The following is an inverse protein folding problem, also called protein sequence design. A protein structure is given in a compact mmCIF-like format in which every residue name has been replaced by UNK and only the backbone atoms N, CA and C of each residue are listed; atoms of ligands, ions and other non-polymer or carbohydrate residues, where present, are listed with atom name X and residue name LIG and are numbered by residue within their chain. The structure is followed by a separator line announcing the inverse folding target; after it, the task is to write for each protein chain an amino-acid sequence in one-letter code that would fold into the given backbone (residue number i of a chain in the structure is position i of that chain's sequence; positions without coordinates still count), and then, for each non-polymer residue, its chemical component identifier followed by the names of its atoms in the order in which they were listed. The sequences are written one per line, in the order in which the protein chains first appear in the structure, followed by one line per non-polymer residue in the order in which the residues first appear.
data_IF_665169353954
#
_entry.id   IF_665169353954
#
_cell.length_a   1.000
_cell.length_b   1.000
_cell.length_c   1.000
_cell.angle_alpha   90.00
_cell.angle_beta   90.00
_cell.angle_gamma   90.00
#
_symmetry.space_group_name_H-M   'P 1'
#
loop_
_entity.id
_entity.type
_entity.pdbx_description
1 polymer ?
#
# COMPACT_ATOMS: atom_id res chain seq x y z
N UNK A 1 13.27 8.81 3.09
CA UNK A 1 12.69 8.09 3.44
C UNK A 1 10.60 7.80 3.60
N UNK A 2 10.73 6.55 4.01
CA UNK A 2 9.62 5.68 3.99
C UNK A 2 8.41 6.69 3.55
N UNK A 3 7.49 7.32 2.72
CA UNK A 3 5.86 7.49 2.62
C UNK A 3 5.55 7.64 3.75
N UNK A 4 4.96 6.21 4.13
CA UNK A 4 3.93 6.64 5.44
C UNK A 4 4.69 6.54 6.76
N UNK A 5 6.08 6.68 7.10
CA UNK A 5 6.79 6.80 8.25
C UNK A 5 6.37 8.71 8.30
N UNK A 6 6.50 9.31 7.41
CA UNK A 6 6.80 10.91 7.34
C UNK A 6 4.75 11.12 7.77
N UNK A 7 3.91 10.84 7.24
CA UNK A 7 2.53 11.02 7.28
C UNK A 7 1.71 10.80 8.66
N UNK A 8 2.38 9.74 8.75
CA UNK A 8 2.08 9.38 10.31
C UNK A 8 2.73 10.25 11.29
N UNK A 9 3.81 10.23 11.36
CA UNK A 9 4.04 11.24 12.54
C UNK A 9 3.46 13.01 12.08
N UNK A 10 2.91 13.05 11.05
CA UNK A 10 2.37 14.65 11.04
C UNK A 10 0.79 13.94 11.10
N UNK A 11 -0.15 12.99 11.25
CA UNK A 11 -1.40 12.34 11.59
C UNK A 11 -0.97 12.28 13.60
N UNK A 12 -0.31 11.77 13.76
CA UNK A 12 0.23 11.54 14.87
C UNK A 12 0.29 12.84 15.86
N UNK A 13 0.97 14.20 15.39
CA UNK A 13 1.06 15.22 15.88
C UNK A 13 -0.25 16.18 16.06
N UNK A 14 -1.30 15.96 15.02
CA UNK A 14 -2.34 17.01 14.52
C UNK A 14 -3.65 16.09 14.14
N UNK A 15 -4.00 14.95 14.66
CA UNK A 15 -5.39 13.99 14.55
C UNK A 15 -6.07 14.37 14.98
N UNK A 16 -5.95 15.21 16.18
CA UNK A 16 -7.21 15.53 16.83
C UNK A 16 -8.20 17.01 16.23
N UNK A 17 -7.35 17.88 15.36
CA UNK A 17 -7.94 18.76 14.04
C UNK A 17 -8.68 18.21 13.04
N UNK A 18 -8.56 16.38 13.17
CA UNK A 18 -9.31 16.15 12.34
C UNK A 18 -10.29 14.97 13.03
N UNK A 19 -10.56 15.10 13.80
CA UNK A 19 -11.17 14.15 15.06
C UNK A 19 -11.06 13.02 15.11
N UNK A 20 -9.16 12.55 15.05
CA UNK A 20 -9.00 11.19 15.76
C UNK A 20 -8.05 11.36 16.90
N UNK A 21 -7.89 10.18 17.62
CA UNK A 21 -6.91 10.04 19.02
C UNK A 21 -5.78 10.18 18.48
N UNK A 22 -4.57 10.89 18.86
CA UNK A 22 -3.33 10.56 18.63
C UNK A 22 -2.67 9.26 18.63
N UNK A 23 -3.35 8.08 19.82
CA UNK A 23 -3.56 6.93 19.98
C UNK A 23 -4.08 5.79 18.37
N UNK A 24 -4.14 6.86 17.25
CA UNK A 24 -5.27 5.71 16.22
C UNK A 24 -4.18 4.69 16.14
N UNK A 25 -4.89 3.67 15.40
CA UNK A 25 -4.30 2.34 15.07
C UNK A 25 -4.28 2.25 13.55
N UNK A 26 -3.10 1.77 13.24
CA UNK A 26 -2.92 1.64 11.52
C UNK A 26 -3.83 0.19 11.29
N UNK A 27 -4.68 0.26 10.55
CA UNK A 27 -5.06 -1.21 9.78
C UNK A 27 -4.42 -1.50 8.57
N UNK A 28 -3.92 -2.84 8.71
CA UNK A 28 -3.29 -3.71 7.87
C UNK A 28 -4.81 -4.36 6.75
N UNK A 29 -3.99 -4.87 5.30
CA UNK A 29 -5.28 -5.12 4.61
C UNK A 29 -6.29 -6.31 5.13
N UNK A 30 -5.64 -7.14 6.27
CA UNK A 30 -6.66 -8.15 6.58
C UNK A 30 -7.61 -7.31 7.79
N UNK A 31 -7.43 -6.49 8.60
CA UNK A 31 -8.00 -5.49 9.28
C UNK A 31 -9.27 -4.95 8.65
N UNK A 32 -8.72 -4.75 6.94
CA UNK A 32 -9.32 -3.86 6.66
C UNK A 32 -10.70 -4.71 5.85
N UNK A 33 -9.77 -5.42 5.18
CA UNK A 33 -10.81 -6.95 4.82
C UNK A 33 -12.17 -7.59 6.01
N UNK A 34 -11.82 -7.29 7.33
CA UNK A 34 -12.59 -7.57 8.62
C UNK A 34 -13.72 -6.02 8.68
N UNK A 35 -13.18 -5.46 8.59
CA UNK A 35 -14.21 -4.10 8.81
C UNK A 35 -15.29 -4.41 7.42
N UNK A 36 -14.51 -4.33 6.09
CA UNK A 36 -15.72 -4.39 4.91
C UNK A 36 -16.65 -5.61 5.04
N UNK A 37 -16.24 -7.01 5.74
CA UNK A 37 -16.83 -7.83 5.82
C UNK A 37 -18.08 -7.15 6.77
N UNK A 38 -18.00 -6.68 7.92
CA UNK A 38 -19.29 -6.10 8.64
C UNK A 38 -19.97 -4.91 8.26
N UNK A 39 -19.27 -4.56 7.27
CA UNK A 39 -20.45 -3.38 6.47
C UNK A 39 -20.83 -3.86 5.63
N UNK A 40 -20.47 -5.12 5.10
CA UNK A 40 -21.69 -6.23 3.76
C UNK A 40 -22.29 -6.44 4.64
N UNK A 41 -22.18 -6.62 6.48
CA UNK A 41 -23.68 -7.91 6.64
C UNK A 41 -24.37 -6.33 7.30
N UNK A 42 -23.55 -5.44 7.56
CA UNK A 42 -24.77 -4.45 7.84
C UNK A 42 -25.48 -3.77 6.99
N UNK A 43 -25.01 -3.94 5.81
CA UNK A 43 -25.72 -2.57 4.46
C UNK A 43 -26.58 -4.18 3.82
N UNK A 44 -26.27 -5.57 4.13
CA UNK A 44 -26.98 -6.54 3.37
C UNK A 44 -26.74 -6.69 2.01
N UNK A 45 -25.28 -6.34 1.59
CA UNK A 45 -24.78 -6.75 0.54
C UNK A 45 -24.29 -7.88 0.11
N UNK A 46 -24.53 -8.89 -1.17
CA UNK A 46 -24.13 -10.03 -1.28
C UNK A 46 -22.61 -10.31 -1.98
N UNK A 47 -21.88 -10.71 -1.67
CA UNK A 47 -20.16 -10.18 -1.62
C UNK A 47 -20.09 -11.30 -3.66
N UNK A 48 -21.00 -11.75 -3.99
CA UNK A 48 -20.77 -12.79 -5.49
C UNK A 48 -21.23 -11.61 -6.25
N UNK A 49 -22.39 -11.04 -5.45
CA UNK A 49 -22.59 -9.41 -6.49
C UNK A 49 -21.98 -8.14 -6.86
N UNK A 50 -20.70 -8.19 -5.35
CA UNK A 50 -20.03 -7.09 -5.67
C UNK A 50 -19.41 -7.64 -4.64
N UNK A 51 -18.05 -8.29 -4.95
CA UNK A 51 -16.77 -8.71 -4.59
C UNK A 51 -15.95 -7.99 -3.56
N UNK A 52 -15.88 -8.19 -2.34
CA UNK A 52 -15.27 -7.05 -1.18
C UNK A 52 -13.85 -6.76 -1.10
N UNK A 53 -13.10 -7.25 -2.45
CA UNK A 53 -12.16 -7.20 -3.70
C UNK A 53 -11.85 -5.89 -4.36
N UNK A 54 -13.19 -5.97 -4.76
CA UNK A 54 -13.46 -4.70 -5.86
C UNK A 54 -13.86 -3.57 -5.49
N UNK A 55 -14.62 -3.56 -4.24
CA UNK A 55 -15.34 -2.59 -3.29
C UNK A 55 -13.75 -2.26 -3.12
N UNK A 56 -13.03 -2.73 -2.24
CA UNK A 56 -11.38 -1.94 -1.49
C UNK A 56 -11.08 -1.24 -2.60
N UNK A 57 -10.56 -2.48 -3.42
CA UNK A 57 -10.14 -1.50 -4.86
C UNK A 57 -10.58 -0.11 -5.44
N UNK A 58 -11.77 -0.01 -5.63
CA UNK A 58 -12.48 1.35 -5.79
C UNK A 58 -12.21 2.35 -4.95
N UNK A 59 -12.27 1.89 -3.74
CA UNK A 59 -12.16 3.54 -2.48
C UNK A 59 -10.69 3.44 -2.30
N UNK A 60 -9.86 2.67 -2.68
CA UNK A 60 -8.26 3.10 -2.97
C UNK A 60 -8.18 3.80 -4.28
N UNK A 61 -8.70 3.46 -5.21
CA UNK A 61 -9.17 4.66 -6.55
C UNK A 61 -9.30 6.06 -6.28
N UNK A 62 -10.42 6.01 -5.09
CA UNK A 62 -11.07 7.06 -4.92
C UNK A 62 -10.16 7.99 -3.66
N UNK A 63 -9.60 7.36 -2.83
CA UNK A 63 -8.97 8.03 -2.22
C UNK A 63 -7.78 8.10 -2.69
N UNK A 64 -7.00 7.88 -3.76
CA UNK A 64 -6.12 8.23 -4.59
C UNK A 64 -6.20 9.95 -5.44
N UNK A 65 -7.57 9.60 -5.73
CA UNK A 65 -8.47 10.62 -6.46
C UNK A 65 -8.73 11.48 -5.40
N UNK A 66 -8.75 11.63 -4.22
CA UNK A 66 -8.88 12.68 -3.12
C UNK A 66 -10.47 12.38 -3.58
N UNK A 67 -11.30 11.57 -4.03
CA UNK A 67 -12.56 11.60 -3.69
C UNK A 67 -13.35 11.15 -2.55
N UNK A 68 -14.11 12.32 -1.60
CA UNK A 68 -14.67 11.77 -0.52
C UNK A 68 -16.19 10.81 -0.37
N UNK A 69 -16.65 10.03 0.93
CA UNK A 69 -17.55 9.31 0.53
C UNK A 69 -18.70 10.05 -0.25
N UNK A 70 -18.96 11.56 0.44
CA UNK A 70 -19.85 12.04 -0.19
C UNK A 70 -19.90 12.41 -1.55
N UNK A 71 -18.48 13.01 -2.43
CA UNK A 71 -18.57 13.27 -3.64
C UNK A 71 -18.53 11.70 -4.30
N UNK A 72 -18.18 10.75 -3.63
CA UNK A 72 -18.37 9.02 -4.22
C UNK A 72 -20.12 9.22 -4.72
N UNK A 73 -20.79 9.30 -3.73
CA UNK A 73 -22.21 9.30 -3.85
C UNK A 73 -22.89 10.45 -4.79
N UNK A 74 -22.34 11.19 -4.49
CA UNK A 74 -22.77 12.60 -5.48
C UNK A 74 -22.30 12.32 -6.62
N UNK A 75 -21.32 11.77 -7.52
CA UNK A 75 -20.56 12.01 -8.67
C UNK A 75 -20.55 10.54 -9.83
N UNK A 76 -20.52 9.61 -8.93
CA UNK A 76 -19.69 8.43 -9.02
C UNK A 76 -21.11 7.32 -8.89
N UNK A 77 -22.20 7.25 -8.56
CA UNK A 77 -23.23 6.81 -8.43
C UNK A 77 -23.91 6.37 -9.51
N UNK A 78 -23.35 6.14 -10.28
CA UNK A 78 -24.04 5.68 -12.09
C UNK A 78 -24.62 4.93 -12.51
N UNK A 79 -24.19 3.99 -11.41
CA UNK A 79 -25.13 2.68 -11.61
C UNK A 79 -25.24 1.83 -10.53
N UNK A 80 -26.09 0.67 -10.23
CA UNK A 80 -26.35 -0.24 -8.76
C UNK A 80 -25.14 -0.74 -8.35
N UNK A 81 -24.09 -0.85 -8.96
CA UNK A 81 -23.07 -1.58 -8.20
C UNK A 81 -21.88 -0.44 -7.62
N UNK A 82 -21.99 0.83 -8.65
CA UNK A 82 -21.09 1.91 -8.12
C UNK A 82 -22.09 3.08 -7.19
N UNK A 83 -23.28 2.78 -7.22
CA UNK A 83 -23.88 3.35 -5.90
C UNK A 83 -24.00 2.55 -4.64
N UNK A 84 -23.61 1.03 -4.66
CA UNK A 84 -23.44 0.59 -3.63
C UNK A 84 -21.93 0.72 -3.16
N UNK A 85 -20.99 0.44 -4.10
CA UNK A 85 -19.40 0.91 -3.58
C UNK A 85 -19.13 2.32 -2.81
N UNK A 86 -20.18 3.26 -3.00
CA UNK A 86 -20.17 4.48 -2.75
C UNK A 86 -20.61 4.96 -1.51
N UNK A 87 -21.52 3.80 -0.96
CA UNK A 87 -22.40 3.58 0.04
C UNK A 87 -21.83 2.95 1.15
N UNK A 88 -20.91 1.83 0.82
CA UNK A 88 -20.08 1.06 1.23
C UNK A 88 -18.86 1.44 1.71
N UNK A 89 -17.71 2.56 0.91
CA UNK A 89 -17.02 3.90 1.42
C UNK A 89 -17.56 4.98 2.31
N UNK A 90 -18.82 4.92 2.56
CA UNK A 90 -19.04 5.76 3.52
C UNK A 90 -19.16 5.00 4.55
N UNK A 91 -19.86 3.62 4.78
CA UNK A 91 -19.94 3.38 5.87
C UNK A 91 -18.38 2.95 6.07
N UNK A 92 -17.82 2.18 5.47
CA UNK A 92 -16.57 1.67 5.77
C UNK A 92 -15.51 2.98 6.41
N UNK A 93 -15.71 3.92 5.98
CA UNK A 93 -14.81 5.45 6.59
C UNK A 93 -15.34 5.92 7.98
N UNK A 94 -16.92 5.68 8.28
CA UNK A 94 -17.43 5.56 9.20
C UNK A 94 -17.16 4.82 10.50
N UNK A 95 -16.94 3.50 10.24
CA UNK A 95 -16.01 2.22 11.37
C UNK A 95 -14.74 2.76 11.52
N UNK A 96 -14.01 3.42 10.37
CA UNK A 96 -12.57 3.45 10.81
C UNK A 96 -12.38 4.48 11.92
N UNK A 97 -13.28 5.30 11.71
CA UNK A 97 -13.64 6.60 12.43
C UNK A 97 -14.37 6.49 14.36
N UNK A 98 -14.94 5.66 14.19
CA UNK A 98 -15.53 5.31 14.99
C UNK A 98 -14.36 4.07 15.90
N UNK A 99 -13.88 3.67 15.21
CA UNK A 99 -12.69 2.78 15.97
C UNK A 99 -11.11 3.55 16.21
N UNK A 100 -11.67 4.37 16.12
CA UNK A 100 -10.08 5.78 15.76
C UNK A 100 -8.96 4.96 14.96
N UNK A 101 -9.17 4.55 14.12
CA UNK A 101 -8.04 3.70 13.14
C UNK A 101 -8.13 4.66 11.28
N UNK A 102 -6.99 4.13 10.97
CA UNK A 102 -6.91 4.61 9.50
C UNK A 102 -6.20 3.38 8.91
N UNK A 103 -6.26 3.23 7.49
CA UNK A 103 -5.82 2.20 6.39
C UNK A 103 -4.91 2.54 5.50
N UNK A 104 -4.14 2.24 5.13
CA UNK A 104 -2.81 2.76 4.54
C UNK A 104 -3.31 3.96 3.39
N UNK A 105 -3.97 3.79 2.80
CA UNK A 105 -4.62 5.07 1.63
C UNK A 105 -4.85 6.13 2.60
N UNK A 106 -5.45 5.90 3.87
CA UNK A 106 -6.02 7.29 4.36
C UNK A 106 -4.51 7.71 5.25
N UNK A 107 -3.61 7.06 5.41
CA UNK A 107 -2.58 8.17 5.40
C UNK A 107 -1.97 9.14 4.71
N UNK A 108 -2.51 9.11 3.41
CA UNK A 108 -1.98 9.84 2.57
C UNK A 108 -3.20 10.95 2.36
N UNK A 109 -4.49 10.03 2.44
CA UNK A 109 -5.79 11.18 1.77
C UNK A 109 -6.28 12.13 3.16
N UNK A 110 -5.80 12.03 4.88
CA UNK A 110 -6.10 12.55 5.51
C UNK A 110 -4.89 13.44 6.29
N UNK A 111 -3.93 13.01 6.24
CA UNK A 111 -2.69 13.92 5.36
C UNK A 111 -3.13 15.55 4.68
N UNK A 112 -3.30 15.19 3.23
CA UNK A 112 -3.45 15.79 2.42
C UNK A 112 -4.78 16.74 3.15
N UNK A 113 -5.90 16.13 3.62
CA UNK A 113 -7.10 17.34 3.87
C UNK A 113 -6.90 17.89 5.19
N UNK A 114 -5.80 17.67 6.25
CA UNK A 114 -5.47 18.24 7.12
C UNK A 114 -4.54 19.21 7.01
N UNK A 115 -3.82 19.12 5.62
CA UNK A 115 -3.00 20.37 5.00
C UNK A 115 -3.62 21.56 4.17
N UNK A 116 -4.63 20.88 3.76
CA UNK A 116 -6.19 21.69 3.10
C UNK A 116 -6.16 22.12 3.70
N UNK A 117 -7.20 21.79 4.69
CA UNK A 117 -8.37 22.57 5.47
C UNK A 117 -7.89 23.41 7.08
N UNK A 118 -6.23 22.92 7.48
CA UNK A 118 -5.75 23.67 8.28
C UNK A 118 -4.80 24.30 7.63
N UNK A 119 -4.73 25.90 7.33
CA UNK A 119 -3.95 26.66 7.34
C UNK A 119 -2.36 26.69 8.02
N UNK A 120 -2.69 26.78 9.37
CA UNK A 120 -1.69 27.06 10.12
C UNK A 120 -0.73 25.65 10.42
N UNK A 121 -1.45 24.56 10.21
CA UNK A 121 -0.56 22.96 10.30
C UNK A 121 0.27 23.12 8.64
N UNK A 122 -0.24 23.48 7.76
CA UNK A 122 0.21 23.50 6.65
C UNK A 122 1.45 24.66 6.72
N UNK A 123 1.36 25.69 7.00
CA UNK A 123 2.63 26.87 7.12
C UNK A 123 3.78 26.41 7.97
N UNK A 124 2.98 25.30 9.19
CA UNK A 124 4.13 24.86 9.94
C UNK A 124 5.02 24.04 9.38
N UNK A 125 4.45 23.32 8.35
CA UNK A 125 5.46 22.16 7.95
C UNK A 125 6.13 23.04 6.44
N UNK A 126 5.75 23.93 5.82
CA UNK A 126 5.99 24.32 5.05
C UNK A 126 7.70 25.54 5.35
N UNK A 127 7.29 26.04 6.78
CA UNK A 127 8.52 26.88 7.37
C UNK A 127 9.55 25.05 7.72
N UNK A 128 9.07 24.23 8.49
CA UNK A 128 10.07 23.11 8.60
C UNK A 128 10.64 22.49 7.70
N UNK A 129 9.94 22.25 6.48
CA UNK A 129 10.64 21.37 5.37
C UNK A 129 10.65 22.80 4.14
N UNK A 130 11.77 23.00 4.22
CA UNK A 130 12.20 24.51 3.14
C UNK A 130 12.85 24.08 1.99
N UNK A 131 13.01 22.64 1.93
CA UNK A 131 13.46 22.24 0.66
C UNK A 131 12.80 20.10 0.42
N UNK A 132 12.40 20.51 -0.59
CA UNK A 132 11.26 18.83 -0.99
C UNK A 132 12.21 18.39 -2.08
N UNK A 133 12.50 17.19 -2.11
CA UNK A 133 13.70 16.28 -2.97
C UNK A 133 12.42 15.14 -2.85
N UNK A 134 12.27 14.82 -3.89
CA UNK A 134 10.33 13.58 -4.14
C UNK A 134 11.35 12.92 -5.63
N UNK A 135 12.02 11.73 -5.06
CA UNK A 135 12.58 10.32 -5.84
C UNK A 135 11.38 9.45 -6.88
N UNK A 136 11.78 9.08 -7.45
CA UNK A 136 10.62 8.12 -8.55
C UNK A 136 9.30 9.26 -8.99
N UNK A 137 9.25 10.33 -9.19
CA UNK A 137 7.95 11.22 -9.29
C UNK A 137 7.15 10.59 -10.07
N UNK A 138 7.70 9.67 -11.07
CA UNK A 138 6.62 9.17 -12.28
C UNK A 138 5.62 8.66 -11.70
N UNK A 139 6.01 7.41 -10.28
CA UNK A 139 5.34 6.77 -9.74
C UNK A 139 4.41 7.01 -8.85
N UNK A 140 4.10 8.19 -8.56
CA UNK A 140 3.54 9.60 -7.88
C UNK A 140 1.47 8.94 -8.24
N UNK A 141 0.97 9.21 -7.20
CA UNK A 141 -0.16 9.02 -7.53
C UNK A 141 -1.34 10.94 -7.59
N UNK A 142 -2.77 11.13 -7.90
CA UNK A 142 -3.17 12.81 -7.51
C UNK A 142 -3.07 12.61 -6.15
N UNK A 143 -3.37 12.20 -5.24
CA UNK A 143 -3.26 12.35 -3.62
C UNK A 143 -1.45 12.79 -3.05
N UNK A 144 -0.72 11.56 -3.85
CA UNK A 144 0.64 12.23 -3.19
C UNK A 144 1.10 13.66 -3.98
N UNK A 145 0.83 13.84 -5.28
CA UNK A 145 1.55 15.37 -5.94
C UNK A 145 0.69 15.99 -5.36
N UNK A 146 -0.64 15.84 -4.49
CA UNK A 146 -1.56 17.04 -3.83
C UNK A 146 -0.72 17.66 -2.48
N UNK A 147 -0.29 16.17 -1.82
CA UNK A 147 0.68 16.26 -0.32
C UNK A 147 1.91 16.98 -1.24
N UNK A 148 2.93 16.97 -1.63
CA UNK A 148 3.69 17.63 -2.18
C UNK A 148 3.49 18.94 -2.50
N UNK A 149 2.62 19.24 -3.10
CA UNK A 149 2.22 20.79 -3.54
C UNK A 149 1.58 21.23 -2.13
N UNK A 150 0.92 21.06 -1.33
CA UNK A 150 0.95 21.57 -0.09
C UNK A 150 2.47 21.71 0.99
N UNK A 151 2.57 20.85 0.88
CA UNK A 151 4.04 20.59 1.28
C UNK A 151 5.19 21.96 0.92
N UNK A 152 5.02 21.87 -0.28
CA UNK A 152 5.74 23.12 -0.86
C UNK A 152 5.53 24.78 -0.65
N UNK A 153 6.44 25.52 0.17
CA UNK A 153 6.55 26.72 0.66
C UNK A 153 6.54 27.63 -0.86
N UNK A 154 5.95 29.10 -0.31
CA UNK A 154 5.84 29.91 -1.37
C UNK A 154 7.20 30.48 -2.01
N UNK A 155 8.54 30.15 -1.67
CA UNK A 155 9.67 29.51 -2.19
C UNK A 155 9.98 28.46 -3.15
N UNK A 156 9.16 28.00 -2.96
CA UNK A 156 8.74 26.59 -4.72
C UNK A 156 10.44 25.90 -4.40
N UNK A 157 11.04 25.56 -3.03
CA UNK A 157 12.56 25.00 -3.46
C UNK A 157 12.38 23.41 -3.21
N UNK A 158 11.75 23.06 -4.58
CA UNK A 158 11.19 21.90 -4.73
C UNK A 158 12.05 20.77 -5.88
N UNK A 159 12.80 19.91 -5.63
CA UNK A 159 12.91 19.06 -7.07
C UNK A 159 12.56 17.80 -6.62
N UNK A 160 11.73 17.44 -8.33
CA UNK A 160 11.99 16.12 -8.75
C UNK A 160 12.66 15.00 -9.10
N UNK A 161 13.22 13.94 -9.09
CA UNK A 161 13.95 13.03 -9.90
C UNK A 161 12.91 11.63 -10.41
N UNK A 162 12.90 11.48 -10.91
CA UNK A 162 12.23 10.50 -12.47
C UNK A 162 12.11 9.89 -13.70
N UNK A 163 11.93 8.73 -13.91
CA UNK A 163 12.07 8.34 -15.24
C UNK A 163 10.71 7.76 -15.65
N UNK A 164 10.18 9.06 -16.99
CA UNK A 164 8.88 8.64 -17.37
C UNK A 164 8.88 6.85 -18.04
N UNK A 165 9.90 6.40 -18.38
CA UNK A 165 10.13 5.29 -19.00
C UNK A 165 9.92 4.19 -18.28
N UNK A 166 9.83 4.70 -17.02
CA UNK A 166 10.00 3.38 -15.90
C UNK A 166 8.36 3.65 -15.02
N UNK A 167 7.66 4.36 -15.83
CA UNK A 167 6.50 4.67 -15.11
C UNK A 167 5.62 3.82 -15.56
N UNK A 168 5.28 2.50 -14.30
CA UNK A 168 4.37 1.20 -14.50
C UNK A 168 3.62 0.73 -13.11
N UNK A 169 3.70 1.44 -12.18
CA UNK A 169 2.51 1.68 -11.40
C UNK A 169 1.13 2.02 -11.83
N UNK A 170 0.71 2.52 -12.92
CA UNK A 170 -0.67 3.27 -13.61
C UNK A 170 -1.77 1.99 -12.33
N UNK A 171 -1.41 0.68 -12.30
CA UNK A 171 -2.38 0.20 -11.46
C UNK A 171 -2.53 0.27 -10.21
N UNK A 172 -1.57 1.05 -9.67
CA UNK A 172 -1.40 1.10 -8.34
C UNK A 172 -2.08 2.91 -8.23
N UNK A 173 -2.93 3.16 -9.33
CA UNK A 173 -3.29 4.92 -8.47
C UNK A 173 -2.43 5.86 -9.41
N UNK A 174 -0.86 5.57 -10.08
CA UNK A 174 0.13 6.28 -9.94
C UNK A 174 -0.23 6.89 -11.44
N UNK A 175 0.37 8.34 -11.82
CA UNK A 175 -0.05 9.18 -12.73
C UNK A 175 1.06 9.68 -13.38
N UNK A 176 1.18 9.02 -14.64
CA UNK A 176 2.22 10.06 -15.38
C UNK A 176 2.36 11.39 -15.66
N UNK A 177 1.35 11.90 -16.05
CA UNK A 177 0.97 13.28 -16.17
C UNK A 177 1.60 14.32 -15.12
N UNK A 178 2.01 14.07 -13.66
CA UNK A 178 2.45 14.62 -12.53
C UNK A 178 4.12 15.25 -13.20
N UNK A 179 4.70 13.93 -13.98
CA UNK A 179 6.03 14.22 -14.42
C UNK A 179 6.06 14.91 -15.49
N UNK A 180 5.29 14.79 -16.51
CA UNK A 180 5.11 14.95 -17.69
C UNK A 180 4.64 16.61 -17.35
N UNK A 181 3.81 16.98 -16.86
CA UNK A 181 3.59 18.17 -16.56
C UNK A 181 3.81 19.39 -15.45
N UNK A 182 5.23 19.08 -14.90
CA UNK A 182 5.84 19.42 -13.58
C UNK A 182 5.96 20.72 -14.40
N UNK A 183 6.69 21.19 -15.12
CA UNK A 183 7.10 22.43 -16.07
C UNK A 183 6.44 23.26 -15.91
N UNK A 184 4.78 22.89 -16.24
CA UNK A 184 3.88 23.70 -16.43
C UNK A 184 2.70 24.46 -15.06
N UNK A 185 3.36 23.29 -14.02
CA UNK A 185 2.61 23.51 -12.40
C UNK A 185 3.89 24.46 -11.77
N UNK A 186 5.33 24.45 -12.06
CA UNK A 186 6.18 24.87 -11.74
C UNK A 186 6.80 25.51 -12.71
N UNK A 187 6.65 27.06 -13.08
CA UNK A 187 7.34 27.77 -14.35
C UNK A 187 8.56 28.33 -13.60
N UNK A 188 9.09 27.54 -14.27
CA UNK A 188 11.33 28.36 -14.23
C UNK A 188 11.47 27.26 -14.15
N UNK A 189 11.05 26.14 -13.42
CA UNK A 189 11.88 24.58 -13.62
C UNK A 189 12.85 24.68 -14.86
N UNK A 190 14.23 24.21 -13.83
CA UNK A 190 15.41 23.75 -14.84
C UNK A 190 15.57 22.57 -14.99
N UNK A 191 14.82 21.99 -16.05
CA UNK A 191 15.07 20.24 -16.03
C UNK A 191 16.47 20.25 -16.51
N UNK A 192 17.14 19.07 -16.18
CA UNK A 192 18.02 18.45 -16.73
C UNK A 192 17.72 16.55 -16.15
N UNK A 193 18.57 16.02 -18.09
CA UNK A 193 18.52 14.89 -18.25
C UNK A 193 20.05 13.88 -18.14
N UNK A 194 19.40 12.58 -17.19
CA UNK A 194 21.06 11.93 -17.11
C UNK A 194 20.90 10.85 -18.24
N UNK A 195 21.13 11.51 -18.78
CA UNK A 195 21.31 10.07 -20.59
C UNK A 195 22.03 8.99 -20.01
N UNK A 196 23.29 9.42 -19.51
CA UNK A 196 24.46 8.62 -19.45
C UNK A 196 24.16 7.62 -17.87
N UNK A 197 24.23 6.01 -18.54
CA UNK A 197 24.44 5.18 -17.72
C UNK A 197 25.17 4.33 -17.42
N UNK A 198 25.77 4.05 -16.09
CA UNK A 198 26.87 3.63 -14.99
C UNK A 198 26.30 2.23 -14.91
N UNK A 199 25.55 1.52 -15.05
CA UNK A 199 24.97 0.47 -14.69
C UNK A 199 25.19 -0.54 -15.75
N UNK A 200 24.68 -0.29 -16.56
CA UNK A 200 24.50 -1.90 -17.72
C UNK A 200 25.85 -1.39 -18.87
N UNK A 201 26.05 -2.24 -20.05
CA UNK A 201 26.77 -2.14 -21.22
C UNK A 201 25.78 -1.83 -22.08
N UNK A 202 26.05 -1.57 -22.99
CA UNK A 202 25.18 -1.17 -24.46
C UNK A 202 24.85 -1.92 -25.30
N UNK A 203 24.53 -3.17 -25.21
CA UNK A 203 23.91 -4.22 -25.34
C UNK A 203 22.70 -4.07 -24.79
N UNK A 204 22.63 -4.14 -23.65
CA UNK A 204 21.80 -3.86 -22.83
C UNK A 204 20.77 -2.81 -23.26
N UNK A 205 21.76 -1.58 -22.92
CA UNK A 205 20.46 -0.69 -23.36
C UNK A 205 19.98 -0.21 -24.42
N UNK A 206 21.12 -0.82 -25.48
CA UNK A 206 20.61 -1.04 -26.95
C UNK A 206 19.33 -1.62 -26.96
N UNK A 207 19.09 -2.77 -26.19
CA UNK A 207 17.65 -3.34 -26.37
C UNK A 207 16.67 -3.05 -25.59
N UNK A 208 17.09 -2.54 -24.31
CA UNK A 208 15.52 -1.20 -23.63
C UNK A 208 15.31 -0.20 -24.45
N UNK A 209 16.42 0.79 -25.06
CA UNK A 209 15.87 1.40 -26.14
C UNK A 209 14.91 1.52 -26.90
N UNK A 210 15.29 0.27 -27.68
CA UNK A 210 14.64 -0.16 -28.79
C UNK A 210 12.97 -1.13 -28.49
N UNK A 211 12.69 -0.90 -26.90
CA UNK A 211 11.32 -1.71 -26.64
C UNK A 211 10.63 -0.27 -26.22
N UNK A 212 11.44 0.52 -25.42
CA UNK A 212 10.68 1.97 -25.03
C UNK A 212 10.56 3.05 -26.06
N UNK A 213 10.99 3.05 -27.22
CA UNK A 213 10.48 3.83 -27.89
C UNK A 213 9.76 3.96 -29.04
N UNK A 214 8.73 2.43 -27.99
CA UNK A 214 7.15 1.97 -28.62
C UNK A 214 5.99 2.70 -27.85
N UNK A 215 6.75 3.39 -26.98
CA UNK A 215 6.08 4.62 -25.87
C UNK A 215 5.92 5.92 -26.46
N UNK A 216 4.33 6.05 -26.88
CA UNK A 216 4.55 7.81 -27.24
C UNK A 216 4.32 8.57 -26.36
N UNK A 217 3.96 8.52 -25.03
CA UNK A 217 3.78 9.22 -24.01
C UNK A 217 5.10 9.35 -23.02
N UNK A 218 5.83 10.15 -23.90
CA UNK A 218 7.45 10.30 -23.14
C UNK A 218 7.91 12.01 -23.12
N UNK A 219 8.91 12.35 -22.94
CA UNK A 219 9.63 13.32 -23.13
C UNK A 219 11.04 13.29 -23.89
N UNK A 220 11.28 11.74 -24.33
CA UNK A 220 12.18 11.41 -24.76
C UNK A 220 13.37 10.89 -24.69
N UNK A 221 13.96 10.19 -24.30
CA UNK A 221 15.44 10.04 -24.23
C UNK A 221 16.14 8.63 -24.33
N UNK A 222 17.76 8.84 -24.50
CA UNK A 222 18.31 8.08 -25.58
C UNK A 222 19.62 7.50 -24.52
N UNK A 223 19.23 6.49 -23.67
CA UNK A 223 20.36 6.15 -23.02
C UNK A 223 21.81 5.33 -23.47
N UNK A 224 22.60 5.99 -23.19
CA UNK A 224 24.04 5.20 -23.58
C UNK A 224 25.41 4.96 -22.70
N UNK A 225 26.25 4.33 -22.61
CA UNK A 225 27.14 4.09 -21.53
C UNK A 225 28.42 4.09 -22.45
N UNK A 226 29.50 4.23 -21.22
CA UNK A 226 30.93 4.29 -21.50
C UNK A 226 31.33 2.87 -21.58
N UNK A 227 30.21 2.08 -20.73
CA UNK A 227 30.56 0.14 -20.12
C UNK A 227 31.34 -0.71 -20.60
N UNK A 228 31.22 -0.46 -22.76
CA UNK A 228 31.51 -1.11 -23.61
C UNK A 228 30.58 -1.78 -24.24
N UNK A 229 30.15 -2.71 -24.93
CA UNK A 229 29.59 -3.49 -25.34
C UNK A 229 28.68 -4.79 -24.56
N UNK A 230 29.59 -5.32 -24.33
CA UNK A 230 29.04 -6.76 -22.89
C UNK A 230 28.58 -7.70 -24.17
N UNK A 231 27.93 -8.54 -23.02
CA UNK A 231 27.16 -9.81 -23.47
C UNK A 231 26.04 -9.45 -24.21
N UNK A 232 25.82 -10.07 -25.09
CA UNK A 232 24.51 -9.62 -26.28
C UNK A 232 23.06 -10.34 -25.20
N UNK A 233 21.95 -9.67 -24.97
CA UNK A 233 20.88 -10.29 -24.68
C UNK A 233 20.82 -11.67 -25.29
N UNK A 234 20.36 -12.95 -24.45
CA UNK A 234 19.57 -14.08 -25.06
C UNK A 234 18.28 -13.51 -25.14
N UNK A 235 17.46 -14.61 -25.95
CA UNK A 235 16.12 -15.23 -25.58
C UNK A 235 16.42 -16.25 -25.98
N UNK A 236 15.36 -17.01 -24.50
CA UNK A 236 15.01 -18.77 -24.50
C UNK A 236 13.51 -19.26 -24.50
N UNK A 237 12.88 -19.41 -25.43
CA UNK A 237 11.73 -20.24 -25.33
C UNK A 237 11.70 -21.22 -24.89
N UNK A 238 10.87 -21.44 -23.61
CA UNK A 238 10.53 -22.67 -23.00
C UNK A 238 9.46 -23.21 -23.16
N UNK A 239 9.48 -25.04 -23.51
CA UNK A 239 8.43 -25.55 -23.94
C UNK A 239 7.19 -25.63 -22.90
N UNK A 240 7.58 -25.56 -21.59
CA UNK A 240 6.68 -25.08 -20.36
C UNK A 240 7.97 -25.25 -19.01
N UNK A 241 7.11 -24.80 -17.96
CA UNK A 241 7.81 -23.98 -16.91
C UNK A 241 8.93 -25.48 -16.20
N UNK A 242 8.72 -25.72 -15.94
CA UNK A 242 10.00 -26.74 -15.84
C UNK A 242 11.21 -26.99 -16.68
N UNK A 243 11.01 -27.25 -17.73
CA UNK A 243 12.21 -26.52 -18.86
C UNK A 243 12.45 -24.68 -18.80
N UNK A 244 11.73 -24.03 -18.42
CA UNK A 244 12.58 -22.99 -18.10
C UNK A 244 13.27 -22.85 -16.94
N UNK A 245 12.92 -23.25 -15.77
CA UNK A 245 13.46 -23.56 -14.92
C UNK A 245 14.99 -24.37 -14.97
N UNK A 246 14.89 -25.13 -15.41
CA UNK A 246 16.12 -26.18 -15.73
C UNK A 246 17.30 -25.28 -16.30
N UNK A 247 16.49 -24.71 -17.59
CA UNK A 247 17.33 -23.21 -18.04
C UNK A 247 18.11 -22.77 -17.61
N UNK A 248 17.10 -22.02 -16.61
CA UNK A 248 17.51 -21.14 -15.85
C UNK A 248 18.86 -21.64 -14.92
N UNK A 249 18.36 -22.58 -14.12
CA UNK A 249 19.58 -23.53 -13.29
C UNK A 249 20.77 -23.86 -14.00
N UNK A 250 20.86 -23.91 -15.35
CA UNK A 250 21.94 -24.51 -16.44
C UNK A 250 22.75 -23.51 -16.27
N UNK A 251 22.19 -21.72 -17.15
CA UNK A 251 22.84 -20.62 -17.23
C UNK A 251 23.68 -20.53 -15.73
N UNK A 252 23.11 -20.54 -14.71
CA UNK A 252 23.40 -20.01 -13.38
C UNK A 252 24.88 -21.10 -13.21
N UNK A 253 24.68 -22.29 -13.14
CA UNK A 253 25.46 -23.32 -13.46
C UNK A 253 26.54 -23.10 -14.24
N UNK A 254 26.38 -22.30 -15.35
CA UNK A 254 27.56 -22.21 -16.25
C UNK A 254 28.38 -21.00 -16.13
N UNK A 255 27.68 -20.30 -15.44
CA UNK A 255 28.28 -19.25 -14.80
C UNK A 255 29.04 -19.36 -13.36
N UNK A 256 28.83 -20.42 -12.75
CA UNK A 256 29.55 -20.48 -11.37
C UNK A 256 31.00 -20.91 -11.87
N UNK A 257 30.70 -22.41 -12.78
CA UNK A 257 31.67 -22.84 -12.99
C UNK A 257 32.65 -22.12 -13.96
N UNK A 258 32.45 -20.74 -14.36
CA UNK A 258 33.34 -19.83 -15.18
C UNK A 258 33.83 -18.86 -14.22
N UNK A 259 33.46 -19.10 -12.28
CA UNK A 259 34.13 -18.44 -11.49
C UNK A 259 33.36 -16.94 -10.69
N UNK A 260 31.79 -17.38 -11.35
CA UNK A 260 30.88 -16.07 -10.98
C UNK A 260 30.42 -17.02 -9.55
N UNK A 261 29.55 -15.85 -8.70
CA UNK A 261 28.76 -15.91 -7.69
C UNK A 261 27.18 -16.11 -7.67
N UNK A 262 26.73 -17.12 -6.72
CA UNK A 262 25.14 -16.90 -6.96
C UNK A 262 24.64 -15.47 -6.91
N UNK A 263 25.51 -14.78 -6.01
CA UNK A 263 24.86 -13.48 -5.55
C UNK A 263 25.00 -12.58 -7.04
N UNK A 264 25.46 -12.91 -8.10
CA UNK A 264 25.33 -12.00 -9.25
C UNK A 264 24.01 -12.71 -10.18
N UNK A 265 23.15 -13.13 -10.23
CA UNK A 265 22.40 -13.67 -10.36
C UNK A 265 21.05 -13.03 -9.62
N UNK A 266 19.42 -12.68 -10.35
CA UNK A 266 18.68 -12.07 -10.23
C UNK A 266 17.29 -12.73 -11.23
N UNK A 267 16.27 -13.11 -10.25
CA UNK A 267 15.11 -13.43 -11.24
C UNK A 267 14.49 -13.08 -11.71
N UNK A 268 13.60 -12.13 -12.28
CA UNK A 268 12.48 -11.37 -12.68
C UNK A 268 11.23 -11.77 -13.04
N UNK A 269 10.15 -11.51 -12.34
CA UNK A 269 8.67 -12.33 -13.06
C UNK A 269 7.58 -11.19 -12.63
N UNK A 270 6.88 -11.75 -13.57
CA UNK A 270 5.76 -10.48 -13.67
C UNK A 270 4.51 -10.94 -12.23
N UNK A 271 4.47 -12.01 -12.14
CA UNK A 271 3.28 -12.51 -11.60
C UNK A 271 3.73 -13.74 -10.19
N UNK A 272 3.66 -13.24 -9.45
CA UNK A 272 4.05 -14.09 -8.08
C UNK A 272 3.82 -15.48 -8.11
N UNK A 273 2.92 -16.12 -9.08
CA UNK A 273 2.68 -17.64 -9.09
C UNK A 273 3.95 -18.22 -10.22
N UNK A 274 4.72 -17.59 -10.95
CA UNK A 274 5.91 -17.72 -11.82
C UNK A 274 7.01 -18.08 -10.45
N UNK A 275 7.15 -18.02 -9.52
CA UNK A 275 8.12 -18.30 -8.59
C UNK A 275 7.81 -19.62 -8.09
N UNK A 276 7.13 -20.32 -7.91
CA UNK A 276 6.60 -21.61 -7.52
C UNK A 276 7.62 -22.44 -8.14
N UNK A 277 7.21 -22.83 -9.75
CA UNK A 277 8.04 -23.72 -10.35
C UNK A 277 9.41 -23.65 -10.09
N UNK A 278 9.87 -22.46 -10.43
CA UNK A 278 11.48 -21.87 -10.32
C UNK A 278 12.14 -22.60 -8.91
N UNK A 279 11.14 -22.33 -7.91
CA UNK A 279 11.74 -22.56 -6.30
C UNK A 279 11.61 -24.05 -6.52
N UNK A 280 10.66 -24.74 -6.69
CA UNK A 280 10.70 -26.34 -6.36
C UNK A 280 11.56 -26.75 -7.03
N UNK A 281 12.45 -26.25 -8.37
CA UNK A 281 13.43 -26.64 -8.95
C UNK A 281 14.44 -26.93 -8.31
N UNK A 282 14.88 -25.30 -7.98
CA UNK A 282 15.90 -24.96 -7.19
C UNK A 282 16.42 -25.37 -5.81
N UNK A 283 14.49 -25.81 -5.18
CA UNK A 283 14.85 -26.61 -3.90
C UNK A 283 15.91 -28.24 -3.82
N UNK A 284 14.77 -28.78 -5.41
CA UNK A 284 15.10 -30.47 -5.42
C UNK A 284 16.51 -30.28 -5.93
N UNK A 285 17.19 -29.03 -6.84
CA UNK A 285 18.35 -29.32 -7.58
C UNK A 285 19.70 -28.66 -6.26
N UNK A 286 19.32 -28.27 -5.05
CA UNK A 286 19.85 -27.74 -3.93
C UNK A 286 20.84 -26.44 -4.21
N UNK A 287 20.17 -25.59 -4.99
CA UNK A 287 20.79 -24.58 -5.22
C UNK A 287 20.10 -23.20 -4.11
N UNK A 288 20.96 -22.65 -3.73
CA UNK A 288 21.06 -21.96 -2.82
C UNK A 288 20.38 -20.55 -3.24
N UNK A 289 18.75 -20.04 -2.44
CA UNK A 289 18.00 -19.15 -3.51
C UNK A 289 17.23 -18.07 -2.47
N UNK A 290 16.85 -17.21 -2.79
CA UNK A 290 15.69 -16.25 -1.79
C UNK A 290 14.91 -15.55 -2.47
N UNK A 291 13.71 -15.68 -1.91
CA UNK A 291 12.68 -15.06 -2.75
C UNK A 291 12.62 -13.46 -1.83
N UNK A 292 12.50 -12.81 -2.94
CA UNK A 292 11.90 -11.38 -2.17
C UNK A 292 10.86 -11.18 -2.26
N UNK A 293 10.52 -10.66 -1.28
CA UNK A 293 8.41 -10.38 -1.53
C UNK A 293 7.51 -11.30 -0.74
N UNK A 294 8.47 -12.40 -0.47
CA UNK A 294 7.70 -13.55 0.32
C UNK A 294 7.09 -13.04 1.78
N UNK A 295 6.46 -13.90 2.29
CA UNK A 295 5.28 -13.74 3.59
C UNK A 295 6.86 -12.75 4.53
N UNK A 296 6.27 -11.44 5.08
CA UNK A 296 7.02 -10.61 6.39
C UNK A 296 6.85 -11.27 7.68
N UNK A 297 8.07 -11.53 8.46
CA UNK A 297 7.87 -11.25 9.77
C UNK A 297 6.58 -10.77 10.53
N UNK A 298 5.85 -9.62 9.98
CA UNK A 298 4.85 -8.79 10.57
C UNK A 298 3.91 -9.60 9.89
N UNK A 299 3.55 -10.20 8.86
CA UNK A 299 2.57 -10.97 8.64
C UNK A 299 2.23 -11.74 9.41
N UNK A 300 3.26 -12.88 10.36
CA UNK A 300 2.47 -13.73 10.73
C UNK A 300 1.55 -13.81 11.73
N UNK A 301 0.56 -14.75 11.73
CA UNK A 301 -0.33 -14.89 12.72
C UNK A 301 0.12 -14.68 13.93
N UNK A 302 1.04 -15.12 14.80
CA UNK A 302 1.29 -14.82 16.16
C UNK A 302 1.77 -13.58 16.20
N UNK A 303 2.71 -12.67 15.47
CA UNK A 303 2.90 -11.47 15.75
C UNK A 303 1.89 -10.39 15.44
N UNK A 304 0.82 -10.76 14.69
CA UNK A 304 -0.35 -10.10 14.48
C UNK A 304 -1.10 -10.26 15.61
N UNK A 305 -1.44 -11.14 16.70
CA UNK A 305 -1.53 -11.66 17.29
C UNK A 305 -1.08 -10.35 18.64
N UNK A 306 -0.21 -10.76 18.90
CA UNK A 306 0.58 -10.08 20.13
C UNK A 306 0.58 -8.21 19.61
N UNK A 307 0.89 -8.26 18.81
CA UNK A 307 0.81 -6.71 18.12
C UNK A 307 -0.88 -6.35 18.12
N UNK A 308 -1.79 -6.79 18.24
CA UNK A 308 -3.28 -6.92 18.36
C UNK A 308 -3.80 -6.80 19.70
N UNK A 309 -3.18 -7.14 20.91
CA UNK A 309 -2.76 -7.18 22.52
C UNK A 309 -2.20 -5.54 22.85
N UNK A 310 -1.12 -5.39 22.54
CA UNK A 310 -0.95 -3.85 22.17
C UNK A 310 -1.73 -3.17 21.96
N UNK A 311 -2.55 -3.06 20.94
CA UNK A 311 -3.04 -2.34 20.07
C UNK A 311 -4.13 -1.85 20.93
N UNK A 312 -4.61 -3.15 21.84
CA UNK A 312 -5.89 -2.71 22.33
C UNK A 312 -5.16 -1.71 24.02
N UNK A 313 -4.17 -2.32 24.12
CA UNK A 313 -4.00 -1.04 25.47
C UNK A 313 -3.73 -0.03 25.19
N UNK A 314 -3.12 0.03 24.35
CA UNK A 314 -3.13 1.76 23.72
C UNK A 314 -4.45 2.53 22.84
N UNK A 315 -5.32 1.67 22.36
CA UNK A 315 -6.78 1.93 21.43
C UNK A 315 -7.68 0.91 22.20
N UNK A 316 -8.50 1.25 23.37
CA UNK A 316 -9.57 0.31 24.07
C UNK A 316 -10.90 0.51 23.28
N UNK A 317 -11.19 1.02 22.49
CA UNK A 317 -11.79 1.36 20.94
C UNK A 317 -11.84 0.48 19.95
N UNK A 318 -10.97 -0.14 19.48
CA UNK A 318 -10.24 -1.25 18.67
C UNK A 318 -11.00 -2.61 18.67
N UNK A 319 -12.21 -2.51 18.31
CA UNK A 319 -12.89 -3.67 18.44
C UNK A 319 -12.68 -4.54 17.41
N UNK A 320 -12.06 -4.28 15.90
CA UNK A 320 -11.60 -5.25 15.34
C UNK A 320 -10.24 -5.82 15.53
N UNK A 321 -9.26 -5.41 16.60
CA UNK A 321 -8.00 -5.82 16.71
C UNK A 321 -8.71 -6.96 18.18
N UNK A 322 -10.01 -6.05 19.05
CA UNK A 322 -10.45 -7.39 20.28
C UNK A 322 -10.92 -8.35 19.72
N UNK A 323 -11.48 -8.71 18.78
CA UNK A 323 -12.18 -9.61 17.32
C UNK A 323 -11.34 -10.54 16.82
N UNK A 324 -9.95 -10.24 16.69
CA UNK A 324 -8.85 -11.00 16.15
C UNK A 324 -8.47 -11.39 17.56
N UNK A 325 -8.66 -11.39 19.03
CA UNK A 325 -7.50 -11.75 19.93
C UNK A 325 -8.76 -11.94 20.78
N UNK A 326 -10.38 -12.12 21.14
CA UNK A 326 -10.65 -12.24 22.05
C UNK A 326 -11.01 -13.95 22.54
N UNK A 327 -10.32 -14.52 21.66
CA UNK A 327 -10.20 -15.97 21.81
C UNK A 327 -9.32 -16.44 21.31
N UNK A 328 -8.19 -15.80 21.56
CA UNK A 328 -6.63 -15.76 21.34
C UNK A 328 -5.80 -16.12 22.31
N UNK A 329 -5.34 -16.70 23.07
CA UNK A 329 -5.38 -18.42 23.24
C UNK A 329 -6.97 -18.33 23.65
N UNK A 330 -7.32 -19.59 23.28
CA UNK A 330 -8.81 -20.11 23.43
C UNK A 330 -9.10 -19.97 24.53
N UNK A 331 -10.57 -19.17 24.61
CA UNK A 331 -11.16 -19.10 26.25
C UNK A 331 -12.59 -19.58 26.01
N UNK A 332 -13.18 -20.02 25.13
CA UNK A 332 -14.12 -20.49 24.57
C UNK A 332 -15.28 -19.66 24.81
N UNK A 333 -14.90 -18.73 23.94
CA UNK A 333 -15.68 -18.04 23.59
C UNK A 333 -16.31 -17.95 22.01
N UNK A 334 -17.24 -18.50 22.19
CA UNK A 334 -18.00 -18.78 20.82
C UNK A 334 -18.28 -17.12 19.53
N UNK A 335 -18.25 -17.66 18.85
CA UNK A 335 -18.84 -16.70 17.61
C UNK A 335 -20.63 -15.74 17.91
N UNK A 336 -21.06 -16.51 18.61
CA UNK A 336 -22.47 -15.64 19.32
C UNK A 336 -22.06 -14.85 20.25
N UNK A 337 -21.43 -14.92 21.03
CA UNK A 337 -20.84 -14.47 22.19
C UNK A 337 -19.87 -13.34 21.73
N UNK A 338 -19.48 -13.59 20.63
CA UNK A 338 -18.84 -12.20 20.37
C UNK A 338 -19.93 -10.97 19.58
N UNK A 339 -20.83 -11.86 19.05
CA UNK A 339 -21.93 -11.16 17.82
C UNK A 339 -22.84 -10.64 19.05
N UNK A 340 -23.01 -10.99 20.37
CA UNK A 340 -23.86 -10.23 21.32
C UNK A 340 -23.21 -9.34 21.84
N UNK A 341 -21.85 -9.59 22.40
CA UNK A 341 -20.89 -8.34 22.64
C UNK A 341 -20.57 -6.95 21.78
N UNK A 342 -20.60 -7.44 20.45
CA UNK A 342 -21.19 -6.37 19.66
C UNK A 342 -22.09 -5.65 19.73
N UNK A 343 -23.39 -6.38 19.60
CA UNK A 343 -24.10 -5.85 19.40
C UNK A 343 -24.63 -5.01 20.79
N UNK A 344 -24.67 -5.17 21.73
CA UNK A 344 -24.93 -4.25 22.93
C UNK A 344 -23.68 -3.76 23.35
N UNK A 345 -22.41 -3.36 22.77
CA UNK A 345 -21.62 -2.32 22.42
C UNK A 345 -22.55 -1.34 21.64
N UNK A 346 -23.09 -1.69 20.44
CA UNK A 346 -23.53 -1.22 19.38
C UNK A 346 -24.30 0.12 20.53
N UNK A 347 -25.26 -1.12 20.68
CA UNK A 347 -26.76 -0.36 21.91
C UNK A 347 -26.44 0.73 22.77
N UNK A 348 -25.04 0.49 23.16
CA UNK A 348 -24.53 1.59 24.86
C UNK A 348 -23.85 2.43 24.13
N UNK A 349 -23.32 2.77 22.53
CA UNK A 349 -22.27 3.66 22.18
C UNK A 349 -21.07 3.13 23.07
N UNK A 350 -20.77 1.80 23.39
CA UNK A 350 -19.51 1.86 24.20
C UNK A 350 -18.62 0.89 22.84
N UNK A 351 -17.38 0.69 23.38
CA UNK A 351 -16.25 -0.05 22.61
C UNK A 351 -16.55 -1.78 23.73
N UNK A 352 -16.29 -2.73 22.50
CA UNK A 352 -16.91 -4.13 22.92
C UNK A 352 -15.96 -4.89 24.11
N UNK A 353 -14.81 -4.06 24.03
CA UNK A 353 -13.94 -4.17 25.66
C UNK A 353 -14.65 -4.12 26.75
N UNK A 354 -15.17 -2.76 26.76
CA UNK A 354 -16.22 -1.60 27.98
C UNK A 354 -16.98 -3.12 28.31
N UNK A 355 -17.95 -3.54 27.41
CA UNK A 355 -18.87 -4.63 27.59
C UNK A 355 -18.45 -6.29 27.88
N UNK A 356 -17.42 -6.41 27.48
CA UNK A 356 -16.64 -7.48 27.64
C UNK A 356 -15.94 -7.20 29.34
N UNK A 357 -15.39 -6.61 30.03
CA UNK A 357 -15.12 -6.78 31.04
C UNK A 357 -15.78 -6.94 31.96
N UNK A 358 -17.08 -6.13 31.87
CA UNK A 358 -18.57 -5.92 32.86
C UNK A 358 -18.99 -7.42 32.32
N UNK A 359 -19.16 -7.74 31.57
CA UNK A 359 -20.11 -9.07 31.27
C UNK A 359 -19.83 -10.35 31.60
N UNK A 360 -18.17 -10.81 31.43
CA UNK A 360 -17.69 -11.64 31.69
C UNK A 360 -17.01 -12.02 32.98
N UNK A 361 -16.52 -10.67 33.68
CA UNK A 361 -16.34 -10.53 35.17
C UNK A 361 -18.18 -11.10 35.67
N UNK A 362 -19.19 -10.47 35.28
CA UNK A 362 -20.04 -11.42 36.11
C UNK A 362 -20.59 -12.43 36.14
N UNK A 363 -19.98 -13.02 34.69
CA UNK A 363 -20.36 -14.45 34.60
C UNK A 363 -19.22 -15.26 35.76
N UNK A 364 -18.08 -14.75 35.94
CA UNK A 364 -17.18 -15.56 36.51
C UNK A 364 -17.43 -15.57 38.01
N UNK A 365 -18.18 -14.80 38.55
CA UNK A 365 -18.34 -14.07 40.10
C UNK A 365 -19.53 -15.21 39.88
N UNK A 366 -20.55 -15.70 39.04
CA UNK A 366 -21.70 -16.51 39.07
C UNK A 366 -21.17 -17.57 39.17
N UNK A 367 -20.09 -18.33 38.90
CA UNK A 367 -19.68 -19.51 38.98
C UNK A 367 -18.77 -19.92 39.85
N UNK A 368 -18.56 -19.03 40.91
CA UNK A 368 -17.46 -19.01 42.08
C UNK A 368 -18.37 -18.66 43.60
N UNK A 369 -19.97 -18.93 43.36
CA UNK A 369 -20.63 -18.54 44.45
C UNK A 369 -21.68 -20.17 43.85
#
# INVERSE_FOLDING_TARGET
GDVYKRQVRILRRWAEEIGYPRSFTIYDTDDAQRVMKTVYKELSIDDKFLPIKAAINQMSRWKDQLVSPEQALADHAIDVKSTQTARIYAAYEKKLKEAGAFDFDDLIYQTVQLLADHPDVREFYQNKYRYLLVDEYQDTSVAQFRLVSLLTGPERNICVVGDDDQSIYRFRGATIENILNFEKLYPGTKTIRLEQNYRSTSNILNAANCVIQHNTERKGKTLWTDNGEGDKVQVYTAENEQDEASHIADVIGQHLKAGGHLADHAILYRMNAQSAPIESYFTRAGIPHKIVGGQRFNDRKEVKDIHSYMSIVANPRDDVRLRRIINEPARKIGATTVDVIADLAGQQGVSMLAVSYTHLRAHETAANL
#
